data_IF_600093093417
#
_entry.id   IF_600093093417
#
_cell.length_a   1.000
_cell.length_b   1.000
_cell.length_c   1.000
_cell.angle_alpha   90.00
_cell.angle_beta   90.00
_cell.angle_gamma   90.00
#
_symmetry.space_group_name_H-M   'P 1'
#
loop_
_entity.id
_entity.type
_entity.pdbx_description
1 polymer ?
#
# COMPACT_ATOMS: atom_id res chain seq x y z
N UNK A 1 4.61 -13.70 15.21
CA UNK A 1 5.32 -14.15 13.65
C UNK A 1 5.49 -12.81 13.80
N UNK A 2 7.15 -12.23 12.82
CA UNK A 2 7.64 -11.46 12.70
C UNK A 2 7.97 -11.26 10.79
N UNK A 3 7.63 -9.97 10.57
CA UNK A 3 7.60 -9.68 9.09
C UNK A 3 7.87 -8.76 9.40
N UNK A 4 9.29 -8.42 8.10
CA UNK A 4 9.75 -7.80 7.60
C UNK A 4 9.04 -7.31 6.20
N UNK A 5 8.62 -5.88 6.33
CA UNK A 5 7.63 -5.21 5.11
C UNK A 5 8.27 -3.82 4.53
N UNK A 6 8.02 -4.33 3.25
CA UNK A 6 8.36 -3.11 1.98
C UNK A 6 7.37 -2.47 1.23
N UNK A 7 7.51 -1.16 1.56
CA UNK A 7 6.58 0.06 0.69
C UNK A 7 7.27 0.94 -0.19
N UNK A 8 7.42 0.57 -1.49
CA UNK A 8 7.90 1.45 -2.61
C UNK A 8 6.66 1.82 -3.75
N UNK A 9 5.47 1.60 -3.83
CA UNK A 9 4.54 2.12 -4.88
C UNK A 9 4.26 2.93 -5.26
N UNK A 10 4.40 4.27 -4.25
CA UNK A 10 4.74 5.52 -5.09
C UNK A 10 5.62 6.33 -4.10
N UNK A 11 5.47 7.45 -3.79
CA UNK A 11 6.64 8.65 -3.53
C UNK A 11 7.15 8.30 -2.78
N UNK A 12 6.81 7.75 -1.28
CA UNK A 12 7.55 7.71 0.06
C UNK A 12 8.00 5.95 -0.66
N UNK A 13 9.34 5.93 0.18
CA UNK A 13 9.74 4.82 0.13
C UNK A 13 9.97 4.15 2.02
N UNK A 14 9.86 2.84 2.33
CA UNK A 14 9.62 2.53 3.31
C UNK A 14 9.86 0.79 3.95
N UNK A 15 10.75 0.96 4.93
CA UNK A 15 10.70 -0.40 5.47
C UNK A 15 10.20 -0.22 6.81
N UNK A 16 9.73 -1.92 7.24
CA UNK A 16 9.61 -1.82 9.10
C UNK A 16 9.17 -3.26 9.14
N UNK A 17 9.72 -3.68 10.17
CA UNK A 17 9.42 -4.96 11.30
C UNK A 17 8.39 -5.09 11.90
N UNK A 18 7.32 -5.90 11.81
CA UNK A 18 6.45 -5.88 13.01
C UNK A 18 6.33 -7.35 13.16
N UNK A 19 6.03 -7.71 14.73
CA UNK A 19 5.58 -8.99 15.63
C UNK A 19 4.15 -9.27 15.98
N UNK A 20 3.53 -9.76 15.50
CA UNK A 20 2.36 -9.97 16.02
C UNK A 20 1.19 -8.55 15.85
N UNK A 21 1.66 -7.80 14.47
CA UNK A 21 1.53 -6.49 14.36
C UNK A 21 1.58 -5.56 15.39
N UNK A 22 2.80 -5.78 16.41
CA UNK A 22 3.33 -4.19 17.34
C UNK A 22 3.94 -3.96 16.02
N UNK A 23 4.58 -3.04 16.04
CA UNK A 23 5.57 -1.88 15.18
C UNK A 23 6.56 -2.26 16.18
N UNK A 24 8.25 -2.77 15.44
CA UNK A 24 9.12 -2.72 16.15
C UNK A 24 10.18 -2.30 15.81
N UNK A 25 10.24 -1.79 14.66
CA UNK A 25 11.13 -0.93 13.82
C UNK A 25 10.61 -0.57 12.66
N UNK A 26 10.75 0.68 12.29
CA UNK A 26 10.13 1.91 10.82
C UNK A 26 11.28 2.51 10.22
N UNK A 27 11.68 2.45 9.30
CA UNK A 27 12.35 3.46 8.21
C UNK A 27 11.47 3.86 7.18
N UNK A 28 11.10 5.28 7.12
CA UNK A 28 10.24 6.55 6.35
C UNK A 28 10.92 7.12 5.59
N UNK A 29 11.05 7.28 4.06
CA UNK A 29 11.26 8.73 3.47
C UNK A 29 10.63 8.89 2.54
N UNK A 30 10.15 10.38 2.19
CA UNK A 30 9.65 10.86 1.29
C UNK A 30 10.40 12.05 0.43
N UNK A 31 11.69 12.16 0.47
CA UNK A 31 12.67 13.56 -0.64
C UNK A 31 12.84 13.19 -1.60
N UNK A 32 12.39 12.37 -2.44
CA UNK A 32 12.00 12.35 -4.00
C UNK A 32 13.35 11.74 -4.55
N UNK A 33 14.01 10.57 -3.62
CA UNK A 33 15.55 10.05 -4.06
C UNK A 33 14.62 8.82 -4.65
N UNK A 34 15.47 8.34 -5.44
CA UNK A 34 14.91 6.93 -6.30
C UNK A 34 15.06 6.18 -5.43
N UNK A 35 14.02 5.10 -4.99
CA UNK A 35 13.69 3.95 -4.08
C UNK A 35 15.11 2.97 -4.30
N UNK A 36 15.40 2.26 -5.66
CA UNK A 36 16.90 1.76 -5.30
C UNK A 36 17.79 2.17 -5.09
N UNK A 37 18.23 3.59 -4.80
CA UNK A 37 19.23 3.95 -4.25
C UNK A 37 19.03 4.12 -2.64
N UNK A 38 17.77 4.28 -2.28
CA UNK A 38 17.27 4.31 -0.99
C UNK A 38 17.17 3.31 0.32
N UNK A 39 15.91 2.20 -0.75
CA UNK A 39 15.08 0.41 -0.19
C UNK A 39 15.87 0.28 0.71
N UNK A 40 17.71 -0.86 -0.01
CA UNK A 40 17.91 -1.10 0.55
C UNK A 40 19.19 -0.46 1.96
N UNK A 41 19.51 0.58 1.50
CA UNK A 41 20.28 1.18 2.81
C UNK A 41 19.35 1.43 4.08
N UNK A 42 18.29 1.73 3.68
CA UNK A 42 16.88 2.07 4.76
C UNK A 42 16.44 0.36 5.62
N UNK A 43 16.53 -0.55 4.86
CA UNK A 43 16.37 -1.74 5.29
C UNK A 43 17.43 -2.42 6.46
N UNK A 44 18.89 -2.06 5.86
CA UNK A 44 20.05 -2.41 6.59
C UNK A 44 20.06 -1.64 8.10
N UNK A 45 20.05 -0.17 7.57
CA UNK A 45 19.99 0.83 8.84
C UNK A 45 18.96 0.80 9.72
N UNK A 46 17.92 -0.04 9.41
CA UNK A 46 16.72 0.04 10.37
C UNK A 46 16.92 -1.43 11.04
N UNK A 47 17.27 -2.82 10.40
CA UNK A 47 17.68 -3.59 11.16
C UNK A 47 18.75 -3.71 11.70
N UNK A 48 19.74 -3.49 11.91
CA UNK A 48 20.98 -2.71 12.34
C UNK A 48 20.67 -2.04 14.09
N UNK A 49 20.10 -1.21 13.51
CA UNK A 49 19.43 0.08 14.90
C UNK A 49 18.57 -0.77 16.04
N UNK A 50 18.11 -1.67 15.33
CA UNK A 50 17.06 -1.86 16.16
C UNK A 50 17.73 -3.62 16.69
N UNK A 51 18.46 -3.96 16.73
CA UNK A 51 19.58 -5.48 16.77
C UNK A 51 18.67 -6.55 16.36
N UNK A 52 18.05 -6.54 15.26
CA UNK A 52 17.49 -7.38 14.39
C UNK A 52 18.47 -8.05 13.05
N UNK A 53 18.22 -8.86 12.68
CA UNK A 53 18.49 -9.90 11.69
C UNK A 53 17.28 -10.21 10.72
N UNK A 54 17.49 -9.86 9.29
CA UNK A 54 16.84 -10.85 8.50
C UNK A 54 16.25 -12.39 8.91
N UNK A 55 17.37 -12.96 9.24
CA UNK A 55 17.32 -14.43 9.28
C UNK A 55 15.95 -14.59 10.77
N UNK A 56 15.83 -13.39 11.54
CA UNK A 56 14.95 -13.44 12.84
C UNK A 56 13.60 -13.07 12.28
N UNK A 57 13.15 -13.24 10.60
CA UNK A 57 12.53 -12.57 10.40
C UNK A 57 11.76 -13.90 9.84
N UNK A 58 10.13 -14.47 10.12
CA UNK A 58 9.70 -15.36 9.53
C UNK A 58 8.81 -15.60 8.11
N UNK A 59 8.72 -14.03 7.82
CA UNK A 59 8.13 -13.61 6.21
C UNK A 59 8.71 -12.18 5.76
N UNK A 60 8.74 -11.91 4.50
CA UNK A 60 8.72 -10.74 3.80
C UNK A 60 7.30 -10.50 3.32
N UNK A 61 7.01 -9.20 3.72
CA UNK A 61 6.31 -8.83 3.08
C UNK A 61 6.15 -7.32 2.09
N UNK A 62 5.35 -7.31 0.57
CA UNK A 62 5.63 -5.77 0.01
C UNK A 62 4.54 -5.47 -1.08
N UNK A 63 4.07 -4.64 -0.83
CA UNK A 63 2.87 -4.08 -1.42
C UNK A 63 3.42 -3.93 -2.97
N UNK A 64 2.12 -5.35 -4.05
CA UNK A 64 2.42 -5.59 -5.14
C UNK A 64 2.04 -4.86 -6.16
N UNK A 65 1.16 -3.96 -5.66
CA UNK A 65 0.28 -2.82 -6.51
C UNK A 65 -0.95 -2.87 -5.93
N UNK A 66 -1.96 -1.88 -6.38
CA UNK A 66 -1.45 -1.27 -7.67
C UNK A 66 -0.54 0.28 -7.19
N UNK A 67 0.19 0.95 -8.56
CA UNK A 67 0.71 1.97 -8.11
C UNK A 67 1.64 2.56 -8.71
N UNK A 68 2.82 2.97 -8.67
CA UNK A 68 3.76 3.48 -9.53
C UNK A 68 4.31 2.00 -10.34
N UNK A 69 4.65 2.11 -11.41
CA UNK A 69 5.36 0.45 -11.88
C UNK A 69 6.24 0.62 -11.69
N UNK A 70 7.44 1.44 -11.58
CA UNK A 70 8.79 1.26 -11.30
C UNK A 70 9.25 0.89 -10.08
N UNK A 71 8.66 1.52 -8.96
CA UNK A 71 8.59 1.30 -7.19
C UNK A 71 7.99 -0.05 -7.01
N UNK A 72 7.24 -0.31 -7.91
CA UNK A 72 6.15 -2.03 -7.51
C UNK A 72 7.52 -2.81 -7.92
N UNK A 73 8.14 -2.99 -9.14
CA UNK A 73 9.06 -3.86 -9.46
C UNK A 73 10.59 -3.23 -8.68
N UNK A 74 10.73 -2.78 -7.83
CA UNK A 74 11.86 -2.11 -6.73
C UNK A 74 11.99 -3.28 -5.58
N UNK A 75 10.85 -2.66 -5.22
CA UNK A 75 10.09 -3.40 -4.01
C UNK A 75 10.01 -5.29 -4.03
N UNK A 76 9.19 -5.08 -5.00
CA UNK A 76 9.01 -6.65 -5.35
C UNK A 76 10.29 -7.44 -5.50
N UNK A 77 11.14 -6.71 -6.55
CA UNK A 77 12.65 -7.68 -6.60
C UNK A 77 13.32 -7.34 -5.19
N UNK A 78 13.47 -6.55 -4.32
CA UNK A 78 13.80 -6.44 -3.35
C UNK A 78 13.80 -7.45 -2.16
N UNK A 79 12.27 -7.75 -2.10
CA UNK A 79 11.31 -8.73 -1.30
C UNK A 79 11.89 -9.89 -1.86
N UNK A 80 11.64 -10.27 -2.83
CA UNK A 80 12.55 -11.77 -3.42
C UNK A 80 13.73 -11.86 -3.44
N UNK A 81 14.55 -10.73 -3.41
CA UNK A 81 16.44 -11.60 -3.25
C UNK A 81 16.29 -11.55 -1.63
N UNK A 82 16.00 -10.07 -0.34
CA UNK A 82 15.74 -10.81 0.72
C UNK A 82 15.19 -12.05 1.18
N UNK A 83 13.88 -12.44 0.26
CA UNK A 83 13.33 -13.74 0.68
C UNK A 83 14.27 -14.97 0.80
N UNK A 84 14.68 -14.76 -0.69
CA UNK A 84 15.48 -15.86 -1.19
C UNK A 84 17.01 -16.31 -0.80
N UNK A 85 17.21 -15.08 -0.35
CA UNK A 85 19.20 -15.14 0.75
C UNK A 85 18.53 -15.53 1.92
N UNK A 86 17.71 -15.49 2.77
CA UNK A 86 17.11 -15.74 4.05
C UNK A 86 16.45 -17.45 3.91
N UNK A 87 15.69 -17.85 2.63
CA UNK A 87 15.18 -19.24 2.65
C UNK A 87 13.57 -19.16 3.70
N UNK A 88 13.28 -17.49 3.41
CA UNK A 88 11.78 -17.23 3.69
C UNK A 88 11.05 -17.00 2.90
N UNK A 89 9.47 -16.99 3.04
CA UNK A 89 8.69 -17.15 1.90
C UNK A 89 8.05 -15.85 2.16
N UNK A 90 7.51 -15.26 1.31
CA UNK A 90 6.67 -13.69 0.74
C UNK A 90 5.48 -13.95 0.70
N UNK A 91 4.82 -12.67 1.22
CA UNK A 91 3.71 -11.75 1.26
C UNK A 91 3.59 -11.00 -0.14
N UNK A 92 2.08 -11.06 -0.89
CA UNK A 92 2.21 -9.85 -1.60
C UNK A 92 1.32 -9.17 -0.89
N UNK A 93 0.74 -7.68 -0.58
CA UNK A 93 -0.01 -7.27 -0.41
C UNK A 93 -1.08 -6.43 -1.48
N UNK A 94 -2.07 -5.76 -1.41
CA UNK A 94 -2.78 -4.90 -2.19
C UNK A 94 -2.04 -2.95 -1.35
N UNK A 95 -1.45 -2.61 -2.22
CA UNK A 95 -1.24 -1.10 -2.00
C UNK A 95 -2.52 -0.68 -1.03
N UNK A 96 -3.41 -0.75 -1.74
CA UNK A 96 -4.94 0.02 -1.08
C UNK A 96 -5.74 -0.36 -0.04
N UNK A 97 -5.11 -2.22 -0.05
CA UNK A 97 -5.50 -2.49 1.44
C UNK A 97 -4.59 -2.34 2.64
N UNK A 98 -3.39 -2.46 1.96
CA UNK A 98 -2.47 -1.77 3.30
C UNK A 98 -2.62 -0.47 3.67
N UNK A 99 -3.05 0.19 2.62
CA UNK A 99 -3.48 1.77 3.19
C UNK A 99 -5.06 1.48 3.97
N UNK A 100 -6.12 0.90 3.54
CA UNK A 100 -7.15 0.88 4.62
C UNK A 100 -6.79 0.14 5.81
N UNK A 101 -5.58 -0.96 6.22
CA UNK A 101 -5.67 -1.80 7.03
C UNK A 101 -5.09 -0.32 8.65
N UNK A 102 -4.48 0.58 8.15
CA UNK A 102 -3.73 1.15 8.86
C UNK A 102 -5.03 2.38 9.06
N UNK A 103 -6.32 2.90 8.93
CA UNK A 103 -7.40 3.12 9.41
C UNK A 103 -8.18 2.37 9.83
N UNK A 104 -8.09 1.15 10.06
CA UNK A 104 -9.15 0.38 10.72
C UNK A 104 -9.58 0.67 12.12
N UNK A 105 -9.43 1.45 12.48
CA UNK A 105 -9.51 2.41 13.91
C UNK A 105 -10.31 3.39 13.67
N UNK A 106 -10.78 4.11 12.10
CA UNK A 106 -12.39 4.68 11.70
C UNK A 106 -13.60 4.16 11.73
N UNK A 107 -14.73 4.53 12.09
CA UNK A 107 -15.37 4.33 12.10
C UNK A 107 -16.71 5.09 10.90
N UNK A 108 -16.47 3.99 9.91
CA UNK A 108 -17.51 4.65 8.51
C UNK A 108 -16.64 3.95 6.97
N UNK A 109 -16.47 4.99 6.16
CA UNK A 109 -16.16 4.37 4.56
C UNK A 109 -14.73 5.26 4.37
N UNK A 110 -13.52 3.93 4.40
CA UNK A 110 -12.17 4.59 4.12
C UNK A 110 -12.03 4.28 2.92
N UNK A 111 -11.75 5.34 1.87
CA UNK A 111 -11.53 5.38 0.38
C UNK A 111 -9.97 5.98 -0.01
N UNK A 112 -9.90 4.73 -0.31
CA UNK A 112 -8.35 4.61 -0.66
C UNK A 112 -8.54 4.99 -2.32
N UNK A 113 -7.60 6.49 -2.22
CA UNK A 113 -7.20 7.01 -3.64
C UNK A 113 -5.63 7.01 -3.71
N UNK A 114 -5.08 6.36 -4.92
CA UNK A 114 -3.89 7.14 -5.30
C UNK A 114 -3.77 7.49 -6.78
N UNK A 115 -3.11 8.44 -6.91
CA UNK A 115 -2.86 9.30 -8.93
C UNK A 115 -2.60 7.78 -9.49
N UNK A 116 -3.78 7.71 -10.37
CA UNK A 116 -3.29 6.93 -11.76
C UNK A 116 -3.05 7.77 -12.80
N UNK A 117 -3.13 9.25 -12.97
CA UNK A 117 -2.95 10.19 -13.81
C UNK A 117 -4.11 10.41 -14.65
N UNK A 118 -4.11 11.52 -15.35
CA UNK A 118 -5.18 11.96 -16.29
C UNK A 118 -6.54 11.47 -15.22
N UNK A 119 -6.55 12.55 -14.23
CA UNK A 119 -8.65 12.57 -13.97
C UNK A 119 -8.68 11.23 -13.55
N UNK A 120 -8.01 10.32 -13.10
CA UNK A 120 -8.14 8.89 -12.73
C UNK A 120 -7.61 8.48 -11.53
N UNK A 121 -8.04 7.69 -10.66
CA UNK A 121 -7.33 7.06 -9.52
C UNK A 121 -7.35 5.60 -9.43
N UNK A 122 -6.26 5.12 -8.80
CA UNK A 122 -6.60 3.48 -8.45
C UNK A 122 -6.95 3.94 -7.31
N UNK A 123 -8.41 2.86 -7.23
CA UNK A 123 -9.33 2.93 -6.18
C UNK A 123 -9.72 2.13 -5.29
N UNK A 124 -9.76 1.36 -4.16
CA UNK A 124 -10.54 0.70 -3.44
C UNK A 124 -11.40 1.35 -2.08
N UNK A 125 -12.42 0.65 -1.56
CA UNK A 125 -13.67 1.07 -0.91
C UNK A 125 -13.80 0.14 0.30
N UNK A 126 -13.84 0.81 1.53
CA UNK A 126 -13.73 -0.26 2.47
C UNK A 126 -14.65 0.46 3.59
N UNK A 127 -15.22 -0.80 4.28
CA UNK A 127 -16.27 -0.46 5.37
C UNK A 127 -15.14 -0.52 6.63
N UNK A 128 -14.77 0.36 7.76
CA UNK A 128 -13.99 0.41 8.87
C UNK A 128 -15.24 0.46 9.93
N UNK A 129 -15.52 -0.65 10.73
CA UNK A 129 -16.18 -0.46 11.89
C UNK A 129 -15.32 -1.34 13.14
N UNK A 130 -15.30 -0.57 14.61
CA UNK A 130 -14.48 -0.63 15.89
C UNK A 130 -13.53 -2.19 15.57
N UNK A 131 -12.44 -1.36 14.72
CA UNK A 131 -11.25 -2.28 14.17
C UNK A 131 -11.09 -3.36 13.36
N UNK A 132 -12.36 -3.60 12.97
CA UNK A 132 -12.37 -4.12 11.61
C UNK A 132 -12.88 -3.70 10.29
N UNK A 133 -12.02 -4.18 9.37
CA UNK A 133 -11.69 -3.74 8.04
C UNK A 133 -12.23 -4.37 7.01
N UNK A 134 -13.64 -4.34 6.32
CA UNK A 134 -14.38 -5.11 5.44
C UNK A 134 -14.26 -4.57 4.00
N UNK A 135 -13.61 -4.87 2.89
CA UNK A 135 -13.60 -4.67 1.54
C UNK A 135 -14.54 -4.46 0.91
N UNK A 136 -15.10 -2.94 0.57
CA UNK A 136 -16.32 -2.92 -0.78
C UNK A 136 -15.93 -3.52 -1.78
N UNK A 137 -14.73 -2.77 -2.18
CA UNK A 137 -14.50 -3.17 -3.48
C UNK A 137 -13.23 -3.29 -3.76
N UNK A 138 -12.93 -4.13 -5.02
CA UNK A 138 -11.55 -4.59 -5.93
C UNK A 138 -10.85 -3.40 -5.95
N UNK A 139 -9.74 -3.52 -5.95
CA UNK A 139 -8.59 -3.10 -6.62
C UNK A 139 -9.03 -2.37 -7.93
N UNK A 140 -9.12 -1.12 -8.10
CA UNK A 140 -9.45 -0.45 -9.65
C UNK A 140 -8.44 0.89 -10.23
N UNK A 141 -8.78 1.06 -10.96
CA UNK A 141 -8.28 2.06 -11.81
C UNK A 141 -10.00 2.65 -12.56
N UNK A 142 -10.47 4.05 -11.50
CA UNK A 142 -11.66 4.73 -12.14
C UNK A 142 -11.22 5.99 -12.06
N UNK A 143 -12.62 6.82 -12.99
CA UNK A 143 -12.54 8.35 -12.80
C UNK A 143 -12.65 8.77 -12.17
N UNK A 144 -12.75 10.05 -10.87
CA UNK A 144 -13.22 10.39 -10.34
C UNK A 144 -14.82 10.54 -9.90
N UNK A 145 -15.65 11.01 -11.31
CA UNK A 145 -16.49 10.82 -11.16
C UNK A 145 -17.39 9.67 -10.75
N UNK A 146 -17.10 8.80 -11.57
CA UNK A 146 -17.49 7.36 -10.88
C UNK A 146 -17.88 7.10 -9.60
N UNK A 147 -16.75 7.42 -8.96
CA UNK A 147 -16.32 7.51 -7.39
C UNK A 147 -17.42 8.24 -7.15
N UNK A 148 -17.73 9.88 -7.28
CA UNK A 148 -18.39 10.54 -6.82
C UNK A 148 -20.03 9.80 -6.64
N UNK A 149 -20.36 9.16 -7.87
CA UNK A 149 -21.91 8.43 -7.85
C UNK A 149 -21.50 7.45 -6.88
N UNK A 150 -20.67 6.50 -6.81
CA UNK A 150 -20.90 5.72 -5.56
C UNK A 150 -20.67 6.05 -4.52
N UNK A 151 -20.21 7.53 -4.02
CA UNK A 151 -20.41 7.83 -2.91
C UNK A 151 -21.30 8.89 -1.98
N UNK A 152 -21.94 9.55 -3.03
CA UNK A 152 -22.83 10.51 -2.94
C UNK A 152 -24.13 9.99 -2.22
N UNK A 153 -25.11 9.09 -1.99
CA UNK A 153 -25.67 8.34 -1.19
C UNK A 153 -24.99 7.55 -0.36
N UNK A 154 -24.37 7.75 0.34
CA UNK A 154 -23.42 7.10 1.00
C UNK A 154 -23.24 7.76 2.58
N UNK A 155 -24.31 7.42 3.61
CA UNK A 155 -24.40 8.19 4.97
C UNK A 155 -23.42 8.41 6.20
N UNK A 156 -22.88 7.34 5.40
CA UNK A 156 -21.21 6.88 6.45
C UNK A 156 -20.45 8.24 6.84
N UNK A 157 -19.85 8.33 7.47
CA UNK A 157 -18.39 9.01 7.60
C UNK A 157 -17.54 8.92 6.58
N UNK A 158 -16.64 9.27 5.77
CA UNK A 158 -15.72 9.69 5.03
C UNK A 158 -14.67 9.46 4.88
N UNK A 159 -13.29 9.09 5.33
CA UNK A 159 -12.19 9.28 5.09
C UNK A 159 -11.28 8.62 4.06
N UNK A 160 -10.79 9.63 3.17
CA UNK A 160 -9.99 9.63 2.12
C UNK A 160 -8.19 9.79 2.16
N UNK A 161 -7.56 8.82 1.59
CA UNK A 161 -6.20 8.47 1.94
C UNK A 161 -5.22 8.09 0.83
N UNK A 162 -4.03 8.17 1.21
CA UNK A 162 -3.34 8.29 -0.33
C UNK A 162 -2.80 8.88 -0.96
N UNK A 163 -2.00 9.20 -1.92
CA UNK A 163 -1.23 10.45 -2.55
C UNK A 163 -2.62 10.85 -3.53
N UNK A 164 -2.92 10.33 -4.21
CA UNK A 164 -4.17 10.45 -4.85
C UNK A 164 -5.14 11.45 -4.21
N UNK A 165 -5.38 11.23 -2.71
CA UNK A 165 -6.84 11.66 -1.64
C UNK A 165 -6.90 13.11 -1.69
N UNK A 166 -6.03 14.03 -2.14
CA UNK A 166 -6.17 15.63 -1.83
C UNK A 166 -6.93 15.98 -3.67
N UNK A 167 -6.58 15.28 -4.71
CA UNK A 167 -7.46 15.77 -5.34
C UNK A 167 -9.07 15.36 -5.43
N UNK A 168 -9.07 13.72 -4.64
CA UNK A 168 -10.36 13.31 -4.61
C UNK A 168 -10.93 13.89 -3.46
N UNK A 169 -10.67 14.27 -2.56
CA UNK A 169 -11.29 15.29 -1.52
C UNK A 169 -11.76 16.47 -2.00
N UNK A 170 -11.05 17.56 -2.88
CA UNK A 170 -11.49 18.39 -3.70
C UNK A 170 -12.69 18.29 -4.21
N UNK A 171 -12.69 17.20 -5.41
CA UNK A 171 -13.22 16.70 -6.04
C UNK A 171 -14.94 16.51 -5.26
N UNK A 172 -14.81 15.59 -4.41
CA UNK A 172 -15.85 15.16 -3.45
C UNK A 172 -16.61 16.46 -2.68
N UNK A 173 -15.98 17.28 -2.64
CA UNK A 173 -16.28 18.70 -1.76
C UNK A 173 -16.91 19.40 -2.65
N UNK A 174 -16.31 19.31 -3.91
CA UNK A 174 -17.26 20.38 -4.99
C UNK A 174 -18.63 19.96 -5.25
N UNK A 175 -18.70 18.61 -5.10
CA UNK A 175 -19.89 18.17 -5.43
C UNK A 175 -21.34 18.19 -4.14
N UNK A 176 -20.16 18.66 -3.03
CA UNK A 176 -21.11 18.52 -1.91
C UNK A 176 -21.09 17.77 -0.53
N UNK A 177 -20.79 16.63 -1.13
CA UNK A 177 -20.51 15.98 -0.52
C UNK A 177 -19.40 15.55 1.07
N UNK A 178 -19.89 15.17 1.75
CA UNK A 178 -19.34 15.14 3.36
C UNK A 178 -17.84 14.40 3.39
N UNK A 179 -16.62 14.63 3.13
CA UNK A 179 -15.82 14.19 3.81
C UNK A 179 -14.35 14.63 4.35
N UNK A 180 -14.01 13.61 4.86
CA UNK A 180 -12.27 14.08 5.64
C UNK A 180 -11.60 13.66 4.52
N UNK A 181 -10.29 14.80 4.84
CA UNK A 181 -8.85 14.58 3.88
C UNK A 181 -8.24 13.62 5.46
N UNK A 182 -7.38 12.24 5.06
CA UNK A 182 -6.21 12.37 6.46
C UNK A 182 -5.01 13.50 6.14
N UNK A 183 -4.97 13.36 7.51
CA UNK A 183 -3.38 14.66 7.69
C UNK A 183 -2.28 14.14 6.76
N UNK A 184 -1.21 15.56 6.74
CA UNK A 184 -0.28 14.95 5.29
C UNK A 184 0.46 14.13 5.92
N UNK A 185 0.86 14.15 6.93
CA UNK A 185 1.70 12.63 7.46
C UNK A 185 1.06 11.45 7.34
N UNK A 186 -0.71 11.20 7.08
CA UNK A 186 -0.81 10.17 7.29
C UNK A 186 -1.71 9.87 5.82
N UNK A 187 -0.87 10.69 4.43
CA UNK A 187 -1.56 10.51 3.34
C UNK A 187 -0.63 9.38 2.45
N UNK A 188 0.86 9.35 2.70
CA UNK A 188 1.63 8.37 2.00
C UNK A 188 1.25 6.80 2.54
N UNK A 189 2.09 6.16 1.66
CA UNK A 189 1.76 4.52 2.36
C UNK A 189 3.13 4.41 2.82
N UNK A 190 2.68 3.07 3.55
CA UNK A 190 4.03 2.84 4.97
C UNK A 190 4.07 1.32 4.94
N UNK A 191 5.15 0.86 4.73
CA UNK A 191 5.66 -0.31 5.54
C UNK A 191 5.01 -0.74 6.68
N UNK A 192 4.68 -0.83 7.49
CA UNK A 192 4.50 -0.65 8.92
C UNK A 192 2.82 -1.07 8.63
N UNK A 193 2.06 -0.51 7.79
CA UNK A 193 0.70 -0.96 7.08
C UNK A 193 0.55 -1.83 6.18
N UNK A 194 1.77 -2.39 5.48
CA UNK A 194 2.01 -3.28 4.93
C UNK A 194 2.00 -4.70 5.59
N UNK A 195 2.91 -4.59 6.62
CA UNK A 195 2.88 -5.59 7.60
C UNK A 195 2.13 -5.89 8.49
N UNK A 196 0.84 -4.93 8.87
CA UNK A 196 -0.42 -4.91 9.63
C UNK A 196 -1.37 -6.06 8.98
N UNK A 197 -1.36 -5.46 7.24
CA UNK A 197 -2.28 -6.22 6.21
C UNK A 197 -1.18 -7.77 5.77
N UNK A 198 -0.48 -7.98 5.67
CA UNK A 198 0.31 -9.20 5.71
C UNK A 198 -0.52 -10.00 6.84
N UNK A 199 -0.41 -9.80 8.09
CA UNK A 199 -0.73 -10.60 9.56
C UNK A 199 -2.07 -10.48 8.65
N UNK A 200 -2.89 -9.96 8.69
CA UNK A 200 -4.63 -9.84 8.54
C UNK A 200 -5.04 -10.85 7.35
N UNK A 201 -3.72 -10.74 6.34
CA UNK A 201 -4.12 -11.95 4.86
C UNK A 201 -4.26 -13.56 5.00
N UNK A 202 -3.21 -13.58 6.07
CA UNK A 202 -2.21 -14.67 7.09
C UNK A 202 -3.69 -15.40 7.61
N UNK A 203 -4.38 -14.24 8.28
CA UNK A 203 -5.77 -14.67 9.74
C UNK A 203 -6.72 -15.03 8.56
N UNK A 204 -6.85 -14.56 7.40
CA UNK A 204 -7.93 -15.17 6.64
C UNK A 204 -7.63 -16.23 5.35
N UNK A 205 -6.31 -17.04 6.23
CA UNK A 205 -5.43 -18.01 5.45
C UNK A 205 -5.40 -17.82 3.93
N UNK A 206 -4.95 -16.84 4.01
CA UNK A 206 -3.93 -16.73 2.40
C UNK A 206 -2.56 -17.26 2.83
N UNK A 207 -1.89 -17.91 2.00
CA UNK A 207 -0.64 -18.66 1.71
C UNK A 207 0.34 -17.50 1.18
N UNK A 208 1.48 -17.86 2.24
CA UNK A 208 2.71 -16.67 1.41
C UNK A 208 2.83 -17.64 0.38
N UNK A 209 3.82 -17.19 -0.35
CA UNK A 209 4.41 -17.96 -1.51
C UNK A 209 6.01 -18.01 -1.69
N UNK A 210 6.56 -18.72 -2.46
CA UNK A 210 8.10 -18.48 -2.54
C UNK A 210 8.30 -17.07 -3.66
N UNK A 211 10.10 -17.20 -3.58
CA UNK A 211 10.53 -15.32 -3.90
C UNK A 211 9.93 -15.30 -5.48
N UNK A 212 10.09 -17.19 -6.04
CA UNK A 212 9.88 -17.23 -7.11
C UNK A 212 8.32 -16.85 -7.72
N UNK A 213 7.40 -16.99 -7.48
CA UNK A 213 6.19 -16.74 -7.40
C UNK A 213 5.21 -15.50 -7.32
N UNK A 214 6.29 -14.88 -6.27
CA UNK A 214 5.59 -13.77 -6.19
C UNK A 214 5.77 -12.39 -7.66
N UNK A 215 4.36 -11.79 -7.92
CA UNK A 215 4.58 -10.94 -9.08
C UNK A 215 4.29 -9.68 -8.46
N UNK A 216 4.17 -8.48 -9.33
CA UNK A 216 3.71 -6.96 -9.23
C UNK A 216 2.33 -7.43 -9.91
N UNK A 217 1.29 -6.79 -9.26
CA UNK A 217 -0.23 -6.32 -9.77
C UNK A 217 -0.32 -5.26 -9.94
N UNK A 218 -0.45 -5.30 -11.68
CA UNK A 218 -0.65 -4.64 -12.11
C UNK A 218 -1.98 -3.48 -12.96
N UNK A 219 -2.97 -2.89 -12.56
CA UNK A 219 -3.81 -2.20 -13.23
C UNK A 219 -4.44 -1.30 -14.39
N UNK A 220 -3.26 -0.73 -14.75
CA UNK A 220 -2.91 -0.40 -16.23
C UNK A 220 -1.84 -0.97 -16.93
N UNK A 221 -1.68 -1.15 -18.20
CA UNK A 221 -0.56 -1.16 -18.59
C UNK A 221 0.79 0.24 -18.23
N UNK A 222 2.15 -0.45 -18.53
CA UNK A 222 3.22 0.73 -18.82
C UNK A 222 3.04 1.74 -19.62
N UNK A 223 3.49 2.75 -19.72
CA UNK A 223 3.16 3.92 -20.37
C UNK A 223 4.21 3.88 -21.35
N UNK A 224 5.24 3.21 -21.53
CA UNK A 224 5.98 2.60 -22.65
C UNK A 224 5.00 1.51 -23.35
N UNK A 225 4.43 0.58 -23.31
CA UNK A 225 3.52 -0.26 -24.19
C UNK A 225 2.21 0.20 -24.30
N UNK A 226 1.97 1.38 -23.79
CA UNK A 226 0.92 2.37 -24.85
C UNK A 226 1.43 2.84 -25.97
N UNK A 227 2.44 3.66 -25.66
CA UNK A 227 3.00 4.16 -27.05
C UNK A 227 3.71 3.53 -28.04
N UNK A 228 3.80 2.20 -27.70
CA UNK A 228 4.20 0.67 -28.78
C UNK A 228 2.71 0.32 -29.60
N UNK A 229 1.62 0.47 -28.96
CA UNK A 229 0.55 -0.12 -29.59
C UNK A 229 -0.27 1.09 -30.47
N UNK A 230 0.08 2.16 -30.17
CA UNK A 230 -0.30 3.84 -30.99
C UNK A 230 0.18 3.81 -32.17
N UNK A 231 1.45 3.16 -32.13
CA UNK A 231 1.85 2.97 -33.96
C UNK A 231 1.89 2.15 -34.45
#
# INVERSE_FOLDING_TARGET
MRILSIETSAKACSAAVTEDGALLAAAFQCSGLTHSRTLMPMVEGMLKNADLTLSSCDAVAVAVGPGSFTGIRIGVAAAKGLAFGAGIPVIGVSTLEARATARAHWDGLVICAMDARRQQIYNANFAAKVGTLTRLTEDRAIALSELVKEVENDERPKIIVGDGGRLCYNTLSEQGIPCFLAPPHLLHQSAAAVGLAAKEALRRGEQPVSAQELLPVYLRQAQADRLRNQN
#
